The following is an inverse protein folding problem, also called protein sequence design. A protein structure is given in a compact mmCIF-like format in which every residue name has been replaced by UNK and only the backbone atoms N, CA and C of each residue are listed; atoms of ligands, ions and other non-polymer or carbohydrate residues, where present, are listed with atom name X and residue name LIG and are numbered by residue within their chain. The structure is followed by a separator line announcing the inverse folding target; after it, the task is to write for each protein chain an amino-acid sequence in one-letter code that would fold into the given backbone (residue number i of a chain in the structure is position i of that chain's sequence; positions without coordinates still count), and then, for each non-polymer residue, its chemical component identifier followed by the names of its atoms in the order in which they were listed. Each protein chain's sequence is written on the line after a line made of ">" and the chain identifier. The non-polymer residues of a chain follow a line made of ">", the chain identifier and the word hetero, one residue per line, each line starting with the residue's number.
data_IF_444566338127
#
_entry.id   IF_444566338127
#
_cell.length_a   1.000
_cell.length_b   1.000
_cell.length_c   1.000
_cell.angle_alpha   90.00
_cell.angle_beta   90.00
_cell.angle_gamma   90.00
#
_symmetry.space_group_name_H-M   'P 1'
#
loop_
_entity.id
_entity.type
_entity.pdbx_description
1 polymer ?
#
# COMPACT_ATOMS: atom_id res chain seq x y z
N UNK A 1 -9.12 19.98 0.38
CA UNK A 1 -7.73 20.47 -0.50
C UNK A 1 -6.63 18.83 -0.64
N UNK A 2 -6.47 18.85 -1.72
CA UNK A 2 -5.62 17.76 -2.29
C UNK A 2 -4.62 16.87 -1.69
N UNK A 3 -4.45 16.09 -1.04
CA UNK A 3 -2.79 15.57 -0.53
C UNK A 3 -2.70 14.36 -1.18
N UNK A 4 -1.59 14.38 -1.46
CA UNK A 4 -0.47 13.11 -2.37
C UNK A 4 0.59 12.36 -1.35
N UNK A 5 0.15 11.14 -1.55
CA UNK A 5 1.29 10.34 -0.92
C UNK A 5 2.65 10.36 -1.71
N UNK A 6 4.05 10.28 -1.07
CA UNK A 6 4.91 10.45 -1.45
C UNK A 6 5.86 10.05 -0.71
N UNK A 7 7.04 9.11 -0.95
CA UNK A 7 7.86 8.54 0.05
C UNK A 7 9.29 9.80 0.10
N UNK A 8 9.57 9.49 1.07
CA UNK A 8 10.65 9.46 1.80
C UNK A 8 11.82 9.84 1.11
N UNK A 9 12.48 11.31 0.55
CA UNK A 9 13.25 11.51 -0.21
C UNK A 9 14.53 11.39 1.01
N UNK A 10 15.33 9.95 0.68
CA UNK A 10 16.71 10.34 0.74
C UNK A 10 17.35 10.88 -0.78
N UNK A 11 18.45 12.18 -0.41
CA UNK A 11 18.27 13.53 -1.32
C UNK A 11 18.78 12.84 -2.41
N UNK A 12 19.14 11.35 -2.85
CA UNK A 12 19.83 10.69 -4.24
C UNK A 12 19.13 9.91 -4.37
N UNK A 13 17.78 9.28 -4.46
CA UNK A 13 17.08 7.98 -5.02
C UNK A 13 15.81 8.29 -5.21
N UNK A 14 15.10 9.01 -5.89
CA UNK A 14 13.74 8.59 -6.13
C UNK A 14 13.24 7.30 -5.85
N UNK A 15 13.14 6.64 -4.91
CA UNK A 15 12.11 5.48 -4.70
C UNK A 15 10.60 5.69 -5.22
N UNK A 16 10.30 4.72 -6.67
CA UNK A 16 9.31 4.52 -7.26
C UNK A 16 8.96 3.16 -6.81
N UNK A 17 7.50 2.68 -6.58
CA UNK A 17 7.47 1.34 -6.20
C UNK A 17 7.39 1.00 -7.19
N UNK A 18 7.78 -0.83 -7.61
CA UNK A 18 7.56 -1.35 -8.75
C UNK A 18 6.10 -1.34 -8.87
N UNK A 19 6.10 -1.83 -10.32
CA UNK A 19 4.50 -2.20 -10.88
C UNK A 19 4.04 -3.20 -9.82
N UNK A 20 4.51 -4.10 -9.64
CA UNK A 20 4.64 -5.63 -8.20
C UNK A 20 3.81 -4.88 -7.37
N UNK A 21 4.49 -3.75 -6.60
CA UNK A 21 4.42 -3.03 -5.17
C UNK A 21 2.79 -2.38 -5.23
N UNK A 22 2.46 -1.73 -6.35
CA UNK A 22 1.29 -0.51 -6.72
C UNK A 22 0.41 -1.89 -7.11
N UNK A 23 0.50 -3.32 -7.74
CA UNK A 23 -0.25 -3.88 -7.79
C UNK A 23 -0.76 -4.96 -6.77
N UNK A 24 0.06 -4.75 -5.72
CA UNK A 24 -0.36 -5.41 -4.49
C UNK A 24 -0.80 -3.96 -3.52
N UNK A 25 -0.12 -2.59 -3.26
CA UNK A 25 -1.00 -2.26 -2.60
C UNK A 25 -2.12 -1.71 -3.26
N UNK A 26 -2.84 -1.37 -4.66
CA UNK A 26 -3.90 -2.01 -4.31
C UNK A 26 -5.07 -2.82 -4.50
N UNK A 27 -4.35 -4.00 -4.61
CA UNK A 27 -5.44 -5.54 -4.08
C UNK A 27 -5.99 -5.01 -2.62
N UNK A 28 -4.51 -4.84 -1.66
CA UNK A 28 -5.23 -4.68 -0.59
C UNK A 28 -5.47 -3.23 -0.36
N UNK A 29 -5.66 -2.49 -0.77
CA UNK A 29 -6.78 -1.29 -0.30
C UNK A 29 -7.97 -1.62 -1.00
N UNK A 30 -8.59 -2.38 -2.14
CA UNK A 30 -9.44 -3.00 -2.51
C UNK A 30 -9.72 -3.90 -1.48
N UNK A 31 -9.38 -4.95 -0.85
CA UNK A 31 -9.92 -5.52 0.50
C UNK A 31 -9.89 -5.13 1.80
N UNK A 32 -9.40 -4.03 1.96
CA UNK A 32 -10.00 -2.94 2.98
C UNK A 32 -11.09 -2.40 2.55
N UNK A 33 -11.69 -1.78 1.38
CA UNK A 33 -12.53 -0.90 1.50
C UNK A 33 -13.83 -2.09 1.31
N UNK A 34 -13.71 -3.53 0.74
CA UNK A 34 -14.69 -4.63 0.98
C UNK A 34 -15.00 -5.10 2.17
N UNK A 35 -14.57 -4.55 3.44
CA UNK A 35 -14.44 -5.13 4.93
C UNK A 35 -15.94 -4.56 5.42
N UNK A 36 -16.85 -4.93 5.56
CA UNK A 36 -18.28 -4.85 6.11
C UNK A 36 -17.98 -4.29 7.54
N UNK A 37 -16.97 -4.38 8.28
CA UNK A 37 -16.55 -4.69 9.71
C UNK A 37 -15.72 -3.75 9.59
N UNK A 38 -15.75 -2.49 10.86
CA UNK A 38 -14.96 -1.38 10.77
C UNK A 38 -13.86 -1.63 11.81
N UNK A 39 -14.52 -2.60 12.92
CA UNK A 39 -13.26 -3.03 13.58
C UNK A 39 -12.45 -3.88 13.41
N UNK A 40 -12.20 -4.77 12.48
CA UNK A 40 -11.25 -5.20 12.45
C UNK A 40 -9.83 -4.69 11.57
N UNK A 41 -8.75 -4.61 11.95
CA UNK A 41 -7.97 -3.63 11.64
C UNK A 41 -7.03 -4.50 10.52
N UNK A 42 -7.03 -5.49 10.66
CA UNK A 42 -6.41 -6.49 9.50
C UNK A 42 -7.12 -6.91 8.28
N UNK A 43 -6.46 -6.96 7.23
CA UNK A 43 -7.16 -7.30 6.04
C UNK A 43 -6.53 -9.52 6.12
N UNK A 44 -6.60 -10.23 5.57
CA UNK A 44 -6.24 -11.39 5.31
C UNK A 44 -6.07 -11.56 3.49
N UNK A 45 -4.98 -12.45 3.09
CA UNK A 45 -5.01 -12.85 2.11
C UNK A 45 -4.16 -13.89 1.39
N UNK A 46 -4.75 -14.73 0.79
CA UNK A 46 -3.63 -15.95 0.43
C UNK A 46 -2.76 -15.42 -0.90
N UNK A 47 -1.70 -15.71 -1.29
CA UNK A 47 -0.96 -15.37 -2.32
C UNK A 47 -1.65 -15.38 -3.78
N UNK A 48 -2.24 -16.66 -3.92
CA UNK A 48 -3.04 -17.37 -4.66
C UNK A 48 -4.17 -16.29 -5.21
N UNK A 49 -4.86 -15.96 -4.07
CA UNK A 49 -5.69 -14.96 -4.39
C UNK A 49 -5.42 -13.72 -5.43
N UNK A 50 -4.36 -13.18 -4.51
CA UNK A 50 -3.73 -11.95 -5.60
C UNK A 50 -3.37 -12.38 -7.14
N UNK A 51 -2.93 -13.41 -7.32
CA UNK A 51 -1.68 -14.25 -8.40
C UNK A 51 -2.60 -13.91 -9.56
N UNK A 52 -3.88 -15.48 -9.46
CA UNK A 52 -4.75 -15.98 -10.02
C UNK A 52 -5.97 -14.78 -10.24
N UNK A 53 -6.46 -14.28 -9.09
CA UNK A 53 -8.05 -13.57 -8.95
C UNK A 53 -7.97 -12.40 -9.15
N UNK A 54 -6.75 -11.50 -8.44
CA UNK A 54 -6.51 -10.27 -8.62
C UNK A 54 -5.93 -9.94 -10.26
N UNK A 55 -4.56 -10.64 -10.24
CA UNK A 55 -3.53 -10.55 -11.65
C UNK A 55 -4.16 -11.43 -12.98
N UNK A 56 -4.78 -12.46 -12.73
CA UNK A 56 -5.42 -12.99 -13.77
C UNK A 56 -4.01 -13.92 -14.24
N UNK A 57 -2.94 -14.21 -13.62
CA UNK A 57 -1.90 -14.91 -13.92
C UNK A 57 -1.99 -16.23 -13.46
N UNK A 58 -1.25 -17.45 -14.18
CA UNK A 58 -0.72 -18.73 -13.54
C UNK A 58 -0.06 -18.64 -12.58
N UNK A 59 -0.29 -19.25 -11.74
CA UNK A 59 0.58 -19.36 -9.90
C UNK A 59 1.55 -20.33 -10.19
N UNK A 60 2.96 -19.97 -10.06
CA UNK A 60 4.32 -20.14 -10.46
C UNK A 60 4.78 -20.31 -9.05
N UNK A 61 6.06 -20.59 -8.35
CA UNK A 61 6.93 -20.77 -7.39
C UNK A 61 7.77 -19.63 -7.06
N UNK A 62 7.86 -18.21 -8.31
CA UNK A 62 8.48 -17.38 -7.72
C UNK A 62 7.75 -16.14 -7.55
N UNK A 63 6.38 -16.38 -7.38
CA UNK A 63 5.55 -15.47 -6.69
C UNK A 63 5.69 -15.21 -5.23
N UNK A 64 6.31 -16.46 -4.60
CA UNK A 64 6.53 -16.63 -3.28
C UNK A 64 7.22 -15.57 -2.74
N UNK A 65 8.28 -15.56 -3.56
CA UNK A 65 9.35 -14.75 -2.96
C UNK A 65 9.31 -13.48 -3.46
N UNK A 66 8.37 -12.94 -5.38
CA UNK A 66 8.51 -11.68 -5.26
C UNK A 66 7.56 -10.83 -4.73
N UNK A 67 6.57 -11.39 -3.98
CA UNK A 67 5.35 -10.91 -3.10
C UNK A 67 5.94 -11.21 -1.94
N UNK A 68 6.06 -12.03 -1.14
CA UNK A 68 7.22 -11.54 -0.06
C UNK A 68 8.59 -10.18 0.33
N UNK A 69 9.13 -10.01 -1.36
CA UNK A 69 9.82 -8.99 -1.31
C UNK A 69 9.17 -7.23 -1.26
N UNK A 70 8.30 -7.53 -1.79
CA UNK A 70 7.48 -6.64 -2.40
C UNK A 70 6.75 -6.08 -0.78
N UNK A 71 5.99 -7.23 -0.46
CA UNK A 71 5.59 -6.88 0.80
C UNK A 71 6.50 -6.12 2.13
N UNK A 72 7.78 -7.09 2.03
CA UNK A 72 9.02 -6.11 2.68
C UNK A 72 9.10 -5.00 2.42
N UNK A 73 9.23 -4.36 0.88
CA UNK A 73 9.38 -3.30 0.68
C UNK A 73 8.41 -1.80 1.25
N UNK A 74 7.17 -2.49 0.69
CA UNK A 74 6.13 -1.74 1.26
C UNK A 74 6.14 -0.96 3.05
N UNK A 75 6.45 -2.38 3.97
CA UNK A 75 6.48 -2.15 5.08
C UNK A 75 7.67 -1.31 5.78
N UNK A 76 8.73 -1.03 4.87
CA UNK A 76 10.00 -0.70 5.25
C UNK A 76 9.73 0.88 4.82
N UNK A 77 9.51 1.06 3.34
CA UNK A 77 9.65 2.10 2.66
C UNK A 77 8.95 3.67 3.80
N UNK A 78 8.85 4.63 4.31
CA UNK A 78 8.62 5.50 4.90
C UNK A 78 8.11 6.58 3.48
N UNK A 79 6.80 7.08 3.98
CA UNK A 79 6.13 7.68 3.08
C UNK A 79 5.28 9.19 4.36
N UNK A 80 5.07 10.43 3.59
CA UNK A 80 4.30 11.35 3.88
C UNK A 80 3.22 12.04 3.39
N UNK A 81 2.39 12.66 3.92
CA UNK A 81 1.15 13.06 2.70
C UNK A 81 2.21 14.57 2.65
N UNK A 82 1.57 14.85 1.24
CA UNK A 82 2.28 16.37 1.02
C UNK A 82 0.96 17.59 0.25
N UNK A 83 0.55 18.21 0.38
CA UNK A 83 0.05 19.32 -0.21
C UNK A 83 0.16 20.03 -1.37
N UNK A 84 -0.39 20.09 -2.34
CA UNK A 84 0.04 20.50 -3.47
C UNK A 84 -0.34 22.25 -3.41
N UNK A 85 0.07 22.92 -3.23
CA UNK A 85 -0.45 24.66 -2.79
C UNK A 85 -0.12 25.10 -4.28
N UNK A 86 -1.12 24.69 -5.20
CA UNK A 86 -1.04 25.76 -6.55
C UNK A 86 -1.20 27.14 -6.17
N UNK A 87 -0.93 27.59 -5.40
CA UNK A 87 -1.22 29.31 -5.23
C UNK A 87 0.25 29.97 -4.59
N UNK A 88 1.15 30.11 -5.60
CA UNK A 88 2.07 30.94 -5.26
C UNK A 88 3.56 29.95 -5.27
N UNK A 89 4.63 30.59 -5.70
CA UNK A 89 6.20 30.18 -5.19
C UNK A 89 6.41 29.67 -3.81
N UNK A 90 6.03 28.52 -2.77
CA UNK A 90 6.23 28.12 -1.58
C UNK A 90 6.50 26.54 -2.05
N UNK A 91 7.40 26.20 -0.47
CA UNK A 91 7.63 25.06 -0.72
C UNK A 91 6.64 24.00 -0.20
N UNK A 92 6.69 22.87 -0.41
CA UNK A 92 5.50 21.50 -0.21
C UNK A 92 5.22 21.55 1.05
N UNK A 93 4.21 21.88 1.28
CA UNK A 93 3.26 21.15 3.04
C UNK A 93 3.06 20.28 3.41
N UNK A 94 3.60 19.09 4.11
CA UNK A 94 3.31 18.01 4.62
C UNK A 94 2.42 17.90 5.96
N UNK A 95 1.60 17.02 5.56
CA UNK A 95 0.37 17.27 6.52
C UNK A 95 0.31 15.78 7.36
N UNK A 96 1.40 15.11 7.24
CA UNK A 96 1.52 14.28 8.32
C UNK A 96 3.21 13.97 8.27
N UNK A 97 3.95 13.40 9.69
CA UNK A 97 4.87 12.61 9.71
C UNK A 97 4.79 11.41 9.07
N UNK A 98 6.53 11.00 8.97
CA UNK A 98 6.65 9.85 8.08
C UNK A 98 5.82 8.77 8.68
N UNK A 99 5.10 7.44 7.93
CA UNK A 99 4.86 6.38 8.39
C UNK A 99 5.16 5.64 7.42
N UNK A 100 4.72 4.35 7.81
CA UNK A 100 5.24 3.35 6.63
C UNK A 100 3.60 3.32 6.04
N UNK A 101 3.49 2.42 5.02
CA UNK A 101 2.09 2.09 4.75
C UNK A 101 1.35 0.95 5.23
N UNK A 102 1.71 -0.27 5.47
CA UNK A 102 1.51 -0.85 6.00
C UNK A 102 2.59 -1.88 7.32
N UNK A 103 1.54 -2.45 8.05
CA UNK A 103 2.03 -4.01 8.80
C UNK A 103 1.91 -5.24 8.39
N UNK A 104 2.60 -5.99 8.65
CA UNK A 104 2.01 -7.45 8.22
C UNK A 104 2.54 -8.86 8.22
N UNK A 105 2.02 -9.90 9.16
CA UNK A 105 2.51 -10.69 9.81
C UNK A 105 2.24 -11.82 8.48
N UNK A 106 3.35 -13.02 8.12
CA UNK A 106 3.17 -14.42 7.12
C UNK A 106 2.60 -15.08 8.43
N UNK A 107 1.39 -16.17 7.48
CA UNK A 107 1.20 -17.57 8.33
C UNK A 107 0.83 -18.23 7.38
N UNK A 108 1.28 -19.27 7.74
CA UNK A 108 1.46 -20.93 7.16
C UNK A 108 -0.11 -21.67 7.69
N UNK A 109 -1.12 -21.48 7.20
CA UNK A 109 -2.20 -22.79 7.14
C UNK A 109 -1.74 -24.16 6.12
N UNK A 110 -1.73 -25.33 6.78
CA UNK A 110 -1.52 -26.33 5.94
C UNK A 110 -0.05 -26.21 5.03
N UNK A 111 0.03 -25.89 3.18
CA UNK A 111 0.65 -25.89 2.29
C UNK A 111 0.75 -24.12 1.76
N UNK A 112 -0.56 -23.83 2.12
CA UNK A 112 -1.10 -21.93 1.90
C UNK A 112 -0.17 -21.10 2.78
N UNK A 113 0.39 -20.27 2.29
CA UNK A 113 0.97 -18.72 2.60
C UNK A 113 -0.62 -18.19 2.80
N UNK A 114 -0.40 -17.62 3.88
CA UNK A 114 -1.49 -16.21 3.98
C UNK A 114 -0.33 -14.95 4.50
N UNK A 115 -0.84 -13.58 4.35
CA UNK A 115 -0.55 -12.51 5.25
C UNK A 115 -1.46 -12.19 5.84
N UNK A 116 -1.46 -11.99 7.16
CA UNK A 116 -2.46 -10.86 7.71
C UNK A 116 -1.55 -9.74 7.99
N UNK A 117 -2.34 -8.22 7.09
CA UNK A 117 -1.80 -7.01 6.72
C UNK A 117 -2.57 -5.94 7.40
N UNK A 118 -1.65 -5.42 8.30
CA UNK A 118 -2.58 -3.93 8.83
C UNK A 118 -2.42 -2.54 8.04
N UNK A 119 -2.92 -2.18 7.39
CA UNK A 119 -2.92 -0.50 6.79
C UNK A 119 -2.64 0.59 7.61
N UNK A 120 -1.85 1.21 7.54
CA UNK A 120 -1.24 2.22 8.48
C UNK A 120 -2.67 3.14 8.38
N UNK A 121 -2.80 3.98 10.08
CA UNK A 121 -4.07 4.12 10.51
C UNK A 121 -4.21 5.88 9.60
N UNK A 122 -2.84 5.97 9.13
CA UNK A 122 -3.04 7.82 8.37
C UNK A 122 -3.96 7.45 6.97
N UNK A 123 -3.49 6.38 5.92
CA UNK A 123 -4.07 5.40 5.58
C UNK A 123 -5.08 4.93 5.44
N UNK A 124 -6.00 4.24 6.59
CA UNK A 124 -7.40 4.47 6.74
C UNK A 124 -8.35 5.46 6.62
N UNK A 125 -7.76 6.72 7.89
CA UNK A 125 -8.43 8.17 8.02
C UNK A 125 -8.80 8.19 6.70
N UNK A 126 -7.93 8.40 5.74
CA UNK A 126 -7.96 9.01 4.22
C UNK A 126 -8.70 8.29 3.28
N UNK A 127 -8.71 7.02 3.35
CA UNK A 127 -9.95 6.77 2.69
C UNK A 127 -11.43 6.03 3.37
N UNK A 128 -11.93 6.10 4.58
CA UNK A 128 -13.17 6.81 4.82
C UNK A 128 -13.81 7.94 4.74
N UNK A 129 -12.40 9.44 4.60
CA UNK A 129 -13.10 10.17 4.12
C UNK A 129 -13.41 10.49 2.16
N UNK A 130 -13.00 9.20 1.96
CA UNK A 130 -12.84 9.58 -0.01
C UNK A 130 -11.98 10.56 0.07
N UNK A 131 -10.96 11.40 0.72
CA UNK A 131 -9.99 12.30 0.53
C UNK A 131 -9.12 11.83 -0.58
N UNK A 132 -8.48 9.95 -0.43
CA UNK A 132 -7.39 9.91 -1.74
C UNK A 132 -8.45 9.66 -3.15
N UNK A 133 -7.27 10.47 -4.02
CA UNK A 133 -7.06 11.04 -5.45
C UNK A 133 -6.07 9.93 -5.86
N UNK A 134 -5.07 9.94 -5.47
CA UNK A 134 -3.58 9.52 -5.84
C UNK A 134 -2.80 8.39 -4.82
N UNK A 135 -3.59 7.43 -5.67
CA UNK A 135 -2.60 6.23 -5.38
C UNK A 135 -2.62 5.10 -6.77
N UNK A 136 -4.40 5.41 -7.29
CA UNK A 136 -4.37 4.41 -8.73
C UNK A 136 -4.47 5.92 -9.85
N UNK A 137 -4.03 6.88 -10.13
CA UNK A 137 -4.06 7.56 -11.43
C UNK A 137 -2.87 8.42 -11.57
N UNK A 138 -1.20 8.00 -11.20
CA UNK A 138 -0.37 8.42 -11.52
C UNK A 138 0.98 7.76 -11.50
N UNK A 139 0.49 6.14 -12.38
CA UNK A 139 1.90 5.63 -12.81
C UNK A 139 1.62 5.59 -14.28
#
# INVERSE_FOLDING_TARGET
>A
MKSTLVVENNKDIVFQPSILEDKIYTFLLSLYERKEDDDEEYIEFEISTFVVDFLGNKMNRTYYTKIEQALKNLKRTMYEFSINNHKKLGDYKFESELFQLLDYEKRKRGKKVYYKVRLNRNIRKKLKKNDILFIIRKL
#
